data_IF_161208334963
#
_entry.id   IF_161208334963
#
_cell.length_a   1.000
_cell.length_b   1.000
_cell.length_c   1.000
_cell.angle_alpha   90.00
_cell.angle_beta   90.00
_cell.angle_gamma   90.00
#
_symmetry.space_group_name_H-M   'P 1'
#
loop_
_entity.id
_entity.type
_entity.pdbx_description
1 polymer ?
#
# COMPACT_ATOMS: atom_id res chain seq x y z
N UNK A 1 -3.45 10.30 22.57
CA UNK A 1 -2.68 9.38 21.71
C UNK A 1 -2.39 9.83 20.22
N UNK A 2 -2.78 10.73 19.54
CA UNK A 2 -2.34 11.10 18.07
C UNK A 2 -0.90 12.10 18.32
N UNK A 3 -0.67 13.17 18.91
CA UNK A 3 0.69 13.70 19.64
C UNK A 3 1.67 12.79 20.04
N UNK A 4 1.80 11.58 20.94
CA UNK A 4 2.12 10.59 21.17
C UNK A 4 2.66 9.78 20.30
N UNK A 5 2.27 9.11 18.99
CA UNK A 5 2.53 8.88 17.96
C UNK A 5 3.22 9.47 16.95
N UNK A 6 2.89 11.10 16.77
CA UNK A 6 3.54 12.02 16.10
C UNK A 6 5.53 11.79 16.94
N UNK A 7 5.61 11.72 17.88
CA UNK A 7 6.98 12.13 18.84
C UNK A 7 7.41 11.08 18.66
N UNK A 8 6.89 9.90 18.46
CA UNK A 8 7.45 8.40 18.27
C UNK A 8 7.91 8.40 16.63
N UNK A 9 7.04 8.46 15.76
CA UNK A 9 7.43 8.67 14.45
C UNK A 9 8.62 9.61 14.35
N UNK A 10 8.62 10.50 14.73
CA UNK A 10 9.88 12.05 14.75
C UNK A 10 11.05 11.19 15.23
N UNK A 11 10.93 10.66 16.27
CA UNK A 11 12.08 10.01 17.11
C UNK A 11 12.72 8.98 16.33
N UNK A 12 11.66 8.21 15.86
CA UNK A 12 12.31 6.72 15.13
C UNK A 12 12.82 7.05 14.00
N UNK A 13 11.88 8.23 13.56
CA UNK A 13 12.86 9.06 11.80
C UNK A 13 14.30 9.35 12.03
N UNK A 14 14.42 10.18 13.22
CA UNK A 14 15.58 11.08 13.37
C UNK A 14 17.21 10.22 14.08
N UNK A 15 16.67 9.00 14.89
CA UNK A 15 17.01 8.01 16.10
C UNK A 15 17.55 6.68 14.87
N UNK A 16 16.60 6.12 14.90
CA UNK A 16 16.70 4.79 13.95
C UNK A 16 16.87 4.54 12.92
N UNK A 17 15.85 5.09 12.15
CA UNK A 17 16.47 5.20 10.74
C UNK A 17 17.85 5.58 10.59
N UNK A 18 18.45 6.32 11.14
CA UNK A 18 19.79 7.09 11.02
C UNK A 18 20.64 6.67 11.21
N UNK A 19 20.50 5.30 12.59
CA UNK A 19 21.20 4.46 12.82
C UNK A 19 21.49 3.07 11.93
N UNK A 20 20.57 2.65 11.24
CA UNK A 20 19.96 1.63 9.90
C UNK A 20 21.01 2.20 9.17
N UNK A 21 20.37 3.24 8.45
CA UNK A 21 21.37 4.09 7.38
C UNK A 21 23.12 4.16 7.45
N UNK A 22 23.60 4.58 9.28
CA UNK A 22 24.66 4.45 8.69
C UNK A 22 25.31 3.62 9.57
N UNK A 23 24.67 2.37 10.07
CA UNK A 23 25.39 1.18 10.69
C UNK A 23 25.55 0.14 9.64
N UNK A 24 24.12 -0.16 8.87
CA UNK A 24 23.88 -0.95 7.88
C UNK A 24 24.19 -0.94 6.37
N UNK A 25 22.98 -0.04 6.28
CA UNK A 25 22.78 0.43 4.38
C UNK A 25 23.49 1.23 3.79
N UNK A 26 24.13 2.30 4.20
CA UNK A 26 25.45 2.76 3.83
C UNK A 26 25.18 3.17 2.55
N UNK A 27 24.03 4.16 2.17
CA UNK A 27 23.43 4.45 0.71
C UNK A 27 24.78 5.30 0.39
N UNK A 28 24.71 5.27 -0.80
CA UNK A 28 26.05 5.91 -1.96
C UNK A 28 24.97 6.46 -3.08
N UNK A 29 25.48 7.84 -3.24
CA UNK A 29 24.78 8.41 -4.14
C UNK A 29 25.94 8.22 -5.67
N UNK A 30 26.97 7.97 -5.43
CA UNK A 30 27.78 7.88 -6.71
C UNK A 30 27.51 6.77 -7.61
N UNK A 31 26.66 5.88 -7.24
CA UNK A 31 26.01 4.53 -7.67
C UNK A 31 24.70 5.18 -8.67
N UNK A 32 24.67 4.30 -10.17
CA UNK A 32 23.60 4.74 -11.01
C UNK A 32 22.86 3.86 -10.45
N UNK A 33 21.33 3.77 -9.81
CA UNK A 33 20.73 2.70 -10.17
C UNK A 33 20.39 1.77 -10.88
N UNK A 34 19.73 0.32 -10.45
CA UNK A 34 19.36 -0.84 -11.55
C UNK A 34 18.89 0.00 -12.79
N UNK A 35 17.70 0.69 -12.81
CA UNK A 35 16.69 1.52 -13.30
C UNK A 35 17.43 2.35 -14.44
N UNK A 36 18.82 3.28 -14.37
CA UNK A 36 19.90 4.18 -15.02
C UNK A 36 20.08 2.98 -16.16
N UNK A 37 20.77 1.60 -15.11
CA UNK A 37 22.07 0.91 -15.62
C UNK A 37 21.30 0.14 -17.19
N UNK A 38 20.27 -0.30 -16.51
CA UNK A 38 19.49 -1.34 -17.51
C UNK A 38 17.93 -0.75 -18.57
N UNK A 39 17.85 0.45 -18.30
CA UNK A 39 16.99 1.03 -18.99
C UNK A 39 16.63 0.77 -20.37
N UNK A 40 15.63 -0.19 -20.17
CA UNK A 40 15.17 -1.00 -21.73
C UNK A 40 13.81 -0.51 -21.78
N UNK A 41 12.83 0.78 -21.69
CA UNK A 41 10.88 1.48 -21.09
C UNK A 41 10.07 -0.05 -21.22
N UNK A 42 10.95 -1.10 -20.38
CA UNK A 42 9.56 -2.48 -20.43
C UNK A 42 9.91 -2.36 -18.48
N UNK A 43 11.07 -2.98 -18.44
CA UNK A 43 11.40 -3.83 -16.77
C UNK A 43 12.21 -2.40 -16.11
N UNK A 44 12.71 -1.88 -16.94
CA UNK A 44 13.53 -0.56 -16.34
C UNK A 44 13.54 0.09 -17.02
N UNK A 45 12.57 1.32 -16.23
CA UNK A 45 12.43 2.31 -16.36
C UNK A 45 13.18 3.86 -15.95
N UNK A 46 13.26 4.89 -15.77
CA UNK A 46 13.65 5.90 -14.96
C UNK A 46 12.13 6.80 -14.91
N UNK A 47 11.44 6.23 -13.19
CA UNK A 47 9.98 7.02 -13.03
C UNK A 47 10.32 8.42 -12.03
N UNK A 48 9.37 9.26 -11.84
CA UNK A 48 9.88 9.96 -10.96
C UNK A 48 9.69 9.63 -9.54
N UNK A 49 10.14 10.04 -8.92
CA UNK A 49 9.86 10.02 -7.45
C UNK A 49 8.31 9.90 -6.64
N UNK A 50 7.93 11.00 -7.11
CA UNK A 50 6.39 11.65 -6.41
C UNK A 50 5.39 9.56 -6.82
N UNK A 51 5.50 9.58 -8.23
CA UNK A 51 5.05 8.58 -8.99
C UNK A 51 5.46 7.07 -8.25
N UNK A 52 6.59 7.13 -7.82
CA UNK A 52 7.54 6.17 -7.28
C UNK A 52 7.08 5.95 -5.53
N UNK A 53 6.97 6.91 -5.02
CA UNK A 53 6.16 6.83 -3.53
C UNK A 53 4.62 6.34 -3.40
N UNK A 54 4.25 7.32 -5.09
CA UNK A 54 2.63 7.10 -4.84
C UNK A 54 2.38 5.16 -5.13
N UNK A 55 3.07 4.66 -5.88
CA UNK A 55 3.24 2.97 -6.23
C UNK A 55 3.66 2.38 -4.61
N UNK A 56 4.40 2.81 -3.76
CA UNK A 56 4.38 2.07 -2.44
C UNK A 56 3.64 2.52 -1.30
N UNK A 57 3.81 3.80 -1.28
CA UNK A 57 2.39 4.09 -0.59
C UNK A 57 0.73 2.79 -0.79
N UNK A 58 0.40 3.17 -2.10
CA UNK A 58 -0.80 2.43 -2.39
C UNK A 58 -0.31 0.97 -2.38
N UNK A 59 0.97 0.25 -2.54
CA UNK A 59 0.99 -1.37 -2.21
C UNK A 59 1.01 -1.51 -1.01
N UNK A 60 1.24 -0.53 0.00
CA UNK A 60 1.27 -0.84 1.57
C UNK A 60 0.08 -0.79 1.96
N UNK A 61 -0.62 0.76 1.98
CA UNK A 61 -2.21 1.11 1.93
C UNK A 61 -3.14 0.31 1.69
N UNK A 62 -3.05 -1.05 1.77
CA UNK A 62 -4.30 -1.88 1.83
C UNK A 62 -5.57 -2.17 2.52
N UNK A 63 -6.25 -3.08 2.31
CA UNK A 63 -7.03 -3.92 3.54
C UNK A 63 -5.91 -4.12 4.66
N UNK A 64 -5.33 -4.60 5.13
CA UNK A 64 -4.37 -5.08 5.82
C UNK A 64 -4.23 -4.24 7.01
N UNK A 65 -3.47 -3.05 6.62
CA UNK A 65 -3.80 -2.14 7.33
C UNK A 65 -4.97 -1.61 8.27
N UNK A 66 -6.10 -1.71 7.67
CA UNK A 66 -7.56 -1.33 8.32
C UNK A 66 -8.22 -2.72 9.31
N UNK A 67 -8.27 -3.47 8.65
CA UNK A 67 -8.77 -4.97 8.99
C UNK A 67 -8.20 -5.42 9.91
N UNK A 68 -6.78 -5.70 10.61
CA UNK A 68 -6.05 -5.87 11.30
C UNK A 68 -6.56 -5.40 12.54
N UNK A 69 -6.01 -3.94 12.73
CA UNK A 69 -6.30 -2.92 13.80
C UNK A 69 -7.89 -2.94 14.33
N UNK A 70 -8.93 -3.67 13.19
CA UNK A 70 -10.39 -3.02 13.81
C UNK A 70 -10.57 -4.70 14.64
N UNK A 71 -10.26 -5.85 14.10
CA UNK A 71 -10.18 -6.94 14.71
C UNK A 71 -9.46 -7.09 15.89
N UNK A 72 -7.94 -6.31 16.24
CA UNK A 72 -7.15 -6.51 17.24
C UNK A 72 -8.07 -5.52 18.36
N UNK A 73 -8.91 -4.61 17.95
CA UNK A 73 -9.70 -3.62 19.05
C UNK A 73 -10.63 -4.59 20.01
N UNK A 74 -11.01 -5.75 19.94
CA UNK A 74 -11.66 -6.56 20.82
C UNK A 74 -10.42 -7.05 22.44
N UNK A 75 -8.91 -6.62 21.73
CA UNK A 75 -8.03 -6.80 22.84
C UNK A 75 -7.73 -5.36 23.92
N UNK A 76 -8.99 -4.53 23.60
CA UNK A 76 -8.33 -3.38 23.76
C UNK A 76 -7.87 -2.07 23.10
N UNK A 77 -8.26 -0.73 23.28
CA UNK A 77 -7.26 0.00 21.92
C UNK A 77 -5.77 0.62 22.74
N UNK A 78 -5.25 0.15 24.05
CA UNK A 78 -4.31 0.93 24.33
C UNK A 78 -2.61 -0.38 23.55
N UNK A 79 -3.01 -1.86 24.17
CA UNK A 79 -2.10 -2.46 23.16
C UNK A 79 -1.64 -2.53 21.15
N UNK A 80 -3.31 -2.88 21.05
CA UNK A 80 -3.41 -2.25 19.77
C UNK A 80 -2.82 -1.17 19.16
N UNK A 81 -2.90 0.32 19.77
CA UNK A 81 -2.33 0.99 19.57
C UNK A 81 -0.74 1.66 19.61
N UNK A 82 -0.19 1.21 20.89
CA UNK A 82 1.19 0.65 20.85
C UNK A 82 2.23 0.10 19.76
N UNK A 83 1.40 -1.05 19.84
CA UNK A 83 2.07 -2.18 18.56
C UNK A 83 2.17 -1.63 17.60
N UNK A 84 1.16 -0.77 16.73
CA UNK A 84 0.77 0.08 15.68
C UNK A 84 2.09 0.71 15.43
N UNK A 85 2.25 1.40 16.26
CA UNK A 85 3.27 2.66 16.17
C UNK A 85 4.73 2.15 16.82
N UNK A 86 4.94 1.03 17.59
CA UNK A 86 6.27 0.98 18.03
C UNK A 86 6.42 -0.48 16.62
N UNK A 87 5.56 -1.32 16.44
CA UNK A 87 6.13 -2.47 15.55
C UNK A 87 6.06 -1.86 14.14
N UNK A 88 5.34 -0.66 13.85
CA UNK A 88 5.78 0.24 12.51
C UNK A 88 6.79 0.84 12.53
N UNK A 89 7.67 1.32 13.37
CA UNK A 89 8.97 1.84 13.47
C UNK A 89 9.88 0.96 13.84
N UNK A 90 9.86 -0.13 14.26
CA UNK A 90 11.42 -1.31 14.82
C UNK A 90 10.90 -1.90 13.86
N UNK A 91 9.68 -2.57 13.36
CA UNK A 91 9.94 -3.78 11.87
C UNK A 91 9.61 -3.20 10.35
N UNK A 92 8.42 -3.04 10.47
CA UNK A 92 7.80 -2.11 9.30
C UNK A 92 8.80 -1.65 8.42
N UNK A 93 9.20 -0.71 8.93
CA UNK A 93 10.31 0.40 7.74
C UNK A 93 11.23 0.00 7.57
N UNK A 94 11.91 -0.42 8.41
CA UNK A 94 13.39 -1.17 8.48
C UNK A 94 13.08 -2.26 7.65
N UNK A 95 12.51 -3.28 7.44
CA UNK A 95 12.60 -4.60 6.53
C UNK A 95 12.26 -3.93 5.48
N UNK A 96 11.08 -2.67 5.02
CA UNK A 96 10.75 -2.08 3.77
C UNK A 96 12.76 -1.27 3.23
N UNK A 97 12.76 -0.83 4.47
CA UNK A 97 14.05 0.31 4.14
C UNK A 97 15.24 -1.10 3.59
N UNK A 98 15.50 -2.19 4.23
CA UNK A 98 16.31 -3.36 3.80
C UNK A 98 16.42 -3.72 2.87
N UNK A 99 14.77 -4.39 2.37
CA UNK A 99 14.45 -5.22 1.26
C UNK A 99 14.82 -4.58 0.22
N UNK A 100 14.76 -3.48 0.14
CA UNK A 100 15.10 -2.59 -1.05
C UNK A 100 16.16 -2.50 -1.48
N UNK A 101 17.22 -1.58 -0.14
CA UNK A 101 18.61 -1.54 -0.48
C UNK A 101 19.33 -2.86 -1.16
N UNK A 102 18.60 -4.37 -0.56
CA UNK A 102 19.39 -5.44 -0.71
C UNK A 102 18.72 -5.90 -2.25
N UNK A 103 17.73 -5.42 -2.88
CA UNK A 103 16.87 -5.84 -3.62
C UNK A 103 17.99 -5.13 -5.38
N UNK A 104 17.83 -3.78 -4.68
CA UNK A 104 18.95 -2.42 -5.71
C UNK A 104 20.69 -2.68 -5.87
N UNK A 105 21.22 -3.30 -4.97
CA UNK A 105 22.06 -4.30 -5.22
C UNK A 105 22.33 -5.66 -5.78
N UNK A 106 21.31 -6.24 -5.57
CA UNK A 106 21.22 -7.40 -6.63
C UNK A 106 20.14 -7.01 -8.06
N UNK A 107 20.38 -6.00 -8.48
CA UNK A 107 20.12 -5.56 -9.98
C UNK A 107 18.72 -5.60 -9.87
N UNK A 108 17.70 -5.04 -9.02
CA UNK A 108 16.52 -5.25 -8.66
C UNK A 108 15.91 -6.82 -9.10
N UNK A 109 16.53 -7.47 -8.69
CA UNK A 109 15.98 -8.92 -8.26
C UNK A 109 14.87 -9.32 -7.14
N UNK A 110 13.78 -10.70 -7.31
CA UNK A 110 12.98 -10.68 -6.67
C UNK A 110 12.98 -11.52 -5.25
N UNK A 111 13.02 -11.60 -4.15
CA UNK A 111 13.28 -12.29 -2.84
C UNK A 111 13.40 -13.29 -3.25
N UNK A 112 12.52 -14.02 -3.59
CA UNK A 112 12.99 -15.72 -4.35
C UNK A 112 13.42 -16.41 -4.78
N UNK A 113 14.58 -14.94 -6.05
CA UNK A 113 15.16 -15.14 -6.84
C UNK A 113 16.74 -14.55 -6.07
N UNK A 114 16.68 -13.92 -5.04
CA UNK A 114 18.01 -13.91 -3.73
C UNK A 114 18.12 -14.93 -3.09
N UNK A 115 16.51 -15.37 -2.45
CA UNK A 115 16.74 -17.17 -1.61
C UNK A 115 17.50 -17.98 -2.20
N UNK A 116 16.82 -18.18 -3.67
CA UNK A 116 17.82 -19.42 -5.15
C UNK A 116 18.85 -18.85 -4.79
N UNK A 117 19.46 -17.49 -4.83
CA UNK A 117 21.30 -17.75 -5.24
C UNK A 117 21.75 -17.60 -3.78
N UNK A 118 21.32 -17.67 -2.51
CA UNK A 118 21.76 -18.19 -1.29
C UNK A 118 21.56 -19.38 -0.85
N UNK A 119 20.42 -19.98 -0.79
CA UNK A 119 19.81 -21.22 -0.55
C UNK A 119 20.27 -22.83 -1.47
N UNK A 120 20.64 -21.88 -2.58
CA UNK A 120 20.96 -23.23 -3.93
C UNK A 120 19.68 -23.51 -4.62
N UNK A 121 19.89 -24.43 -5.22
CA UNK A 121 18.41 -24.76 -6.33
C UNK A 121 17.26 -25.22 -4.95
N UNK A 122 17.21 -25.90 -4.24
CA UNK A 122 16.23 -26.26 -3.42
C UNK A 122 15.17 -25.73 -2.60
N UNK A 123 15.98 -25.07 -1.99
CA UNK A 123 15.89 -23.75 -1.07
C UNK A 123 15.17 -22.31 -1.72
N UNK A 124 15.52 -22.08 -3.33
CA UNK A 124 15.13 -21.27 -4.26
C UNK A 124 13.90 -21.65 -4.45
N UNK A 125 13.84 -23.11 -5.22
CA UNK A 125 12.42 -23.69 -5.59
C UNK A 125 11.74 -23.40 -4.26
N UNK A 126 11.60 -23.91 -3.06
CA UNK A 126 10.95 -24.06 -1.92
C UNK A 126 10.42 -22.70 -1.01
N UNK A 127 11.06 -21.16 -1.60
CA UNK A 127 10.81 -20.26 -1.27
C UNK A 127 10.12 -19.28 -2.44
N UNK A 128 10.13 -20.08 -4.28
CA UNK A 128 9.67 -19.24 -4.69
C UNK A 128 8.04 -20.17 -4.82
N UNK A 129 8.31 -21.78 -4.71
CA UNK A 129 6.38 -21.46 -4.34
C UNK A 129 5.73 -21.15 -3.22
N UNK A 130 6.40 -21.18 -1.86
CA UNK A 130 6.28 -20.12 -0.83
C UNK A 130 5.91 -19.42 -1.09
N UNK A 131 6.46 -18.39 -2.01
CA UNK A 131 5.78 -17.44 -2.31
C UNK A 131 5.07 -16.75 -3.14
N UNK A 132 4.93 -17.68 -3.89
CA UNK A 132 3.27 -17.96 -4.50
C UNK A 132 2.03 -18.31 -4.27
N UNK A 133 2.02 -19.42 -3.49
CA UNK A 133 1.26 -19.95 -2.76
C UNK A 133 0.51 -18.45 -1.70
N UNK A 134 1.56 -17.89 -1.05
CA UNK A 134 1.47 -17.05 0.27
C UNK A 134 1.02 -15.67 -0.97
N UNK A 135 1.23 -15.20 -2.29
CA UNK A 135 0.14 -14.22 -3.09
C UNK A 135 -1.20 -15.13 -3.60
N UNK A 136 -1.06 -16.26 -3.82
CA UNK A 136 -2.32 -16.68 -4.20
C UNK A 136 -3.65 -16.10 -3.03
N UNK A 137 -3.07 -16.65 -1.85
CA UNK A 137 -3.84 -16.61 -0.40
C UNK A 137 -4.07 -15.32 -0.52
N UNK A 138 -3.33 -14.38 -0.48
CA UNK A 138 -3.96 -12.72 -0.10
C UNK A 138 -4.45 -12.38 -1.20
N UNK A 139 -4.20 -12.34 -2.50
CA UNK A 139 -4.97 -12.34 -3.70
C UNK A 139 -6.50 -12.39 -3.60
N UNK A 140 -6.93 -13.60 -3.00
CA UNK A 140 -8.19 -14.16 -2.74
C UNK A 140 -8.77 -13.53 -1.76
N UNK A 141 -8.05 -13.63 -0.52
CA UNK A 141 -8.45 -12.64 0.74
C UNK A 141 -8.93 -11.33 0.51
N UNK A 142 -7.98 -10.52 -0.65
CA UNK A 142 -8.36 -9.26 -0.83
C UNK A 142 -9.60 -8.98 -1.89
N UNK A 143 -9.79 -9.76 -2.63
CA UNK A 143 -10.78 -10.15 -3.58
C UNK A 143 -11.95 -9.97 -3.30
N UNK A 144 -12.04 -10.95 -2.18
CA UNK A 144 -13.18 -11.68 -1.63
C UNK A 144 -13.91 -10.09 -0.54
N UNK A 145 -12.86 -9.50 0.23
CA UNK A 145 -13.11 -8.04 0.26
C UNK A 145 -13.48 -7.50 -0.04
N UNK A 146 -13.12 -6.96 -1.24
CA UNK A 146 -13.37 -5.52 -2.19
C UNK A 146 -15.06 -6.59 -3.36
N UNK A 147 -15.42 -7.56 -3.09
CA UNK A 147 -16.32 -8.13 -3.69
C UNK A 147 -17.53 -7.50 -3.01
N UNK A 148 -17.61 -8.10 -1.72
CA UNK A 148 -18.63 -7.85 -0.52
C UNK A 148 -18.59 -6.41 -0.53
N UNK A 149 -17.51 -5.29 -0.21
CA UNK A 149 -17.43 -4.34 -0.23
C UNK A 149 -18.12 -3.45 -1.12
N UNK A 150 -17.66 -3.73 -3.04
CA UNK A 150 -18.47 -3.17 -4.10
C UNK A 150 -20.55 -3.78 -3.63
N UNK A 151 -20.54 -5.24 -3.62
CA UNK A 151 -21.86 -5.83 -3.77
C UNK A 151 -22.66 -4.55 -2.79
N UNK A 152 -22.72 -3.87 -1.77
CA UNK A 152 -23.00 -3.17 -1.02
C UNK A 152 -22.69 -1.70 -1.34
N UNK A 153 -22.16 -1.32 -2.10
CA UNK A 153 -22.23 0.19 -2.50
C UNK A 153 -21.86 0.42 -4.04
N UNK A 154 -22.74 0.34 -4.78
CA UNK A 154 -23.27 1.08 -5.91
C UNK A 154 -22.21 2.55 -6.47
N UNK A 155 -22.07 3.03 -5.46
CA UNK A 155 -21.60 4.34 -5.74
C UNK A 155 -19.71 3.94 -5.78
N UNK A 156 -19.38 2.71 -5.11
CA UNK A 156 -17.99 2.58 -5.48
C UNK A 156 -17.67 1.68 -6.02
N UNK A 157 -18.80 0.73 -7.05
CA UNK A 157 -18.39 0.31 -8.47
C UNK A 157 -18.55 1.26 -9.62
N UNK A 158 -19.03 2.58 -9.35
CA UNK A 158 -18.94 3.64 -10.41
C UNK A 158 -17.42 4.46 -10.24
N UNK A 159 -17.34 4.59 -9.28
CA UNK A 159 -16.05 5.05 -9.09
C UNK A 159 -14.67 4.59 -9.08
N UNK A 160 -14.58 3.09 -8.95
CA UNK A 160 -13.89 2.08 -10.16
C UNK A 160 -13.85 2.18 -10.77
N UNK A 161 -15.20 1.91 -11.69
CA UNK A 161 -15.08 1.62 -13.14
C UNK A 161 -14.38 2.99 -13.63
N UNK A 162 -14.94 4.30 -13.26
CA UNK A 162 -13.88 5.50 -13.78
C UNK A 162 -12.81 5.44 -13.82
N UNK A 163 -12.13 4.62 -12.23
CA UNK A 163 -10.63 5.20 -12.62
C UNK A 163 -9.71 3.83 -13.26
N UNK A 164 -10.35 3.19 -13.94
CA UNK A 164 -9.98 2.70 -15.09
C UNK A 164 -9.60 3.66 -16.36
N UNK A 165 -9.93 4.39 -17.12
CA UNK A 165 -10.36 5.27 -18.09
C UNK A 165 -9.20 6.15 -17.32
N UNK A 166 -9.72 7.14 -16.45
CA UNK A 166 -8.85 7.94 -16.10
C UNK A 166 -6.94 7.94 -16.14
N UNK A 167 -7.10 6.65 -15.68
CA UNK A 167 -5.17 5.96 -15.25
C UNK A 167 -5.22 5.41 -16.50
N UNK A 168 -5.40 5.08 -17.41
CA UNK A 168 -5.66 4.69 -18.87
C UNK A 168 -5.45 6.29 -19.77
N UNK A 169 -6.34 7.29 -19.42
CA UNK A 169 -5.90 8.84 -19.97
C UNK A 169 -4.17 9.17 -19.53
N UNK A 170 -4.52 8.91 -18.35
CA UNK A 170 -2.90 9.55 -17.82
C UNK A 170 -1.82 8.91 -18.29
N UNK A 171 -1.83 7.61 -17.75
CA UNK A 171 -0.50 6.99 -18.75
C UNK A 171 -0.74 7.00 -20.44
N UNK A 172 -0.81 7.07 -21.00
CA UNK A 172 -1.19 7.56 -22.25
C UNK A 172 -0.84 9.30 -22.49
N UNK A 173 -1.51 9.93 -21.80
CA UNK A 173 -1.01 11.49 -22.03
C UNK A 173 0.66 11.55 -20.96
N UNK A 174 0.98 11.04 -20.52
CA UNK A 174 2.43 10.88 -19.70
C UNK A 174 3.13 10.83 -20.08
N UNK A 175 2.86 9.58 -21.79
CA UNK A 175 3.85 9.03 -22.95
C UNK A 175 3.59 9.60 -23.77
N UNK A 176 2.60 10.38 -24.56
CA UNK A 176 2.37 10.91 -25.99
C UNK A 176 2.43 12.37 -25.82
N UNK A 177 1.98 13.10 -24.58
CA UNK A 177 1.04 14.31 -25.00
C UNK A 177 2.52 15.09 -24.50
N UNK A 178 3.33 15.09 -22.89
CA UNK A 178 3.91 16.08 -22.18
C UNK A 178 4.35 15.09 -21.04
N UNK A 179 5.88 14.29 -21.90
CA UNK A 179 6.47 13.59 -21.65
C UNK A 179 7.53 14.73 -20.12
N UNK A 180 7.41 13.85 -18.59
CA UNK A 180 7.84 14.58 -17.43
C UNK A 180 7.20 15.46 -16.91
N UNK A 181 5.81 15.99 -17.10
CA UNK A 181 4.96 17.01 -16.42
C UNK A 181 3.86 15.92 -15.72
N UNK A 182 4.85 15.50 -14.60
CA UNK A 182 3.61 15.06 -13.80
C UNK A 182 2.67 15.51 -12.80
N UNK A 183 3.36 16.85 -12.28
CA UNK A 183 2.18 17.50 -11.56
C UNK A 183 0.98 17.93 -12.57
N UNK A 184 0.70 18.27 -13.66
CA UNK A 184 -0.37 18.84 -14.57
C UNK A 184 -1.00 17.64 -14.46
N UNK A 185 -0.92 16.15 -14.53
CA UNK A 185 -1.27 15.37 -15.22
C UNK A 185 -2.14 14.70 -13.76
N UNK A 186 -1.18 14.82 -12.20
CA UNK A 186 -1.66 14.98 -11.46
C UNK A 186 -2.65 15.26 -10.95
N UNK A 187 -2.89 16.40 -11.30
CA UNK A 187 -3.71 17.79 -11.23
C UNK A 187 -5.10 17.20 -12.00
N UNK A 188 -5.16 17.14 -12.72
CA UNK A 188 -5.85 16.50 -14.28
C UNK A 188 -6.75 15.70 -13.15
N UNK A 189 -5.91 13.98 -13.20
CA UNK A 189 -6.20 13.01 -12.71
C UNK A 189 -6.76 13.27 -11.38
N UNK A 190 -6.35 13.84 -10.39
CA UNK A 190 -7.34 14.49 -9.28
C UNK A 190 -8.87 14.68 -9.66
N UNK A 191 -8.25 15.96 -10.37
CA UNK A 191 -9.79 16.33 -10.55
C UNK A 191 -11.18 15.78 -11.05
N UNK A 192 -10.64 14.95 -12.32
CA UNK A 192 -11.67 13.61 -12.70
C UNK A 192 -11.81 12.48 -11.65
N UNK A 193 -11.07 12.26 -10.56
CA UNK A 193 -11.13 11.53 -9.72
C UNK A 193 -12.22 12.10 -9.19
N UNK A 194 -12.19 13.07 -7.90
CA UNK A 194 -13.22 13.90 -7.52
C UNK A 194 -14.58 13.97 -7.93
N UNK A 195 -14.56 14.38 -9.60
CA UNK A 195 -15.54 14.74 -10.25
C UNK A 195 -16.63 12.98 -10.63
N UNK A 196 -15.91 12.28 -9.81
CA UNK A 196 -16.51 10.83 -10.72
C UNK A 196 -16.38 10.51 -9.46
N UNK A 197 -16.13 10.40 -8.38
CA UNK A 197 -16.26 10.16 -7.25
C UNK A 197 -17.62 11.10 -6.72
N UNK A 198 -17.53 12.41 -6.90
CA UNK A 198 -19.40 12.94 -6.64
C UNK A 198 -20.32 12.99 -7.51
N UNK A 199 -19.86 12.98 -8.76
CA UNK A 199 -20.63 12.30 -9.70
C UNK A 199 -21.73 11.18 -9.60
N UNK A 200 -20.75 10.45 -8.75
CA UNK A 200 -20.83 8.67 -8.69
C UNK A 200 -22.37 8.92 -7.41
N UNK A 201 -22.59 9.33 -6.57
CA UNK A 201 -23.45 9.89 -5.75
C UNK A 201 -24.53 10.19 -5.99
N UNK A 202 -24.59 10.85 -7.54
CA UNK A 202 -25.66 11.46 -8.42
C UNK A 202 -26.20 10.34 -8.95
N UNK A 203 -25.38 9.84 -9.72
CA UNK A 203 -25.51 8.29 -10.93
C UNK A 203 -26.26 7.48 -10.14
N UNK A 204 -25.29 7.01 -8.79
CA UNK A 204 -26.15 5.59 -7.90
C UNK A 204 -27.77 6.28 -7.51
N UNK A 205 -28.29 7.16 -7.09
CA UNK A 205 -29.88 7.87 -7.26
C UNK A 205 -30.76 7.47 -8.12
N UNK A 206 -29.78 7.68 -9.30
CA UNK A 206 -30.66 7.33 -10.42
C UNK A 206 -31.51 6.23 -10.97
N UNK A 207 -32.57 6.16 -11.16
CA UNK A 207 -33.23 4.68 -11.20
C UNK A 207 -32.56 4.08 -12.32
N UNK A 208 -31.75 4.44 -13.17
CA UNK A 208 -30.87 3.80 -14.34
C UNK A 208 -29.52 3.01 -13.70
N UNK A 209 -28.70 4.13 -12.94
CA UNK A 209 -27.86 3.93 -11.62
C UNK A 209 -27.87 2.64 -11.02
N UNK A 210 -28.84 2.40 -10.26
CA UNK A 210 -29.39 1.38 -9.24
C UNK A 210 -29.94 0.05 -10.06
N UNK A 211 -30.72 0.18 -11.23
CA UNK A 211 -30.16 -1.37 -11.88
C UNK A 211 -28.89 -1.59 -12.29
N UNK A 212 -28.28 -1.02 -13.24
CA UNK A 212 -26.95 -1.46 -13.77
C UNK A 212 -25.59 -1.18 -12.73
N UNK A 213 -25.66 -0.28 -11.91
CA UNK A 213 -24.52 -0.87 -10.65
C UNK A 213 -24.68 -1.73 -9.52
N UNK A 214 -25.80 -2.31 -9.18
CA UNK A 214 -26.34 -3.27 -8.42
C UNK A 214 -25.98 -4.79 -9.14
N UNK A 215 -24.49 -5.04 -9.11
CA UNK A 215 -24.24 -5.83 -9.97
C UNK A 215 -23.95 -7.37 -8.66
N UNK A 216 -24.07 -8.43 -9.22
CA UNK A 216 -24.37 -9.16 -8.19
C UNK A 216 -22.91 -9.75 -7.58
N UNK A 217 -22.98 -10.28 -6.63
CA UNK A 217 -21.20 -10.85 -6.15
C UNK A 217 -21.03 -11.48 -6.95
N UNK A 218 -21.45 -12.34 -7.75
CA UNK A 218 -21.05 -13.41 -8.67
C UNK A 218 -20.23 -12.45 -9.99
N UNK A 219 -21.17 -11.47 -10.51
CA UNK A 219 -20.94 -10.42 -11.90
C UNK A 219 -19.17 -9.88 -11.58
N UNK A 220 -19.25 -9.18 -10.14
CA UNK A 220 -18.57 -8.50 -9.45
C UNK A 220 -16.85 -9.46 -9.52
N UNK A 221 -16.95 -10.81 -9.01
CA UNK A 221 -15.55 -11.57 -8.66
C UNK A 221 -15.27 -11.80 -10.45
N UNK A 222 -16.22 -12.17 -11.08
CA UNK A 222 -15.76 -12.15 -12.68
C UNK A 222 -15.02 -10.88 -13.16
N UNK A 223 -15.81 -9.35 -13.12
CA UNK A 223 -15.52 -8.76 -13.59
C UNK A 223 -14.27 -8.24 -12.87
N UNK A 224 -13.84 -8.96 -11.80
CA UNK A 224 -12.25 -8.47 -10.84
C UNK A 224 -11.37 -9.39 -11.53
N UNK A 225 -11.49 -10.71 -12.04
CA UNK A 225 -10.64 -11.88 -12.43
C UNK A 225 -10.36 -11.52 -14.04
N UNK A 226 -11.43 -10.89 -14.74
CA UNK A 226 -11.01 -10.55 -16.34
C UNK A 226 -10.04 -9.29 -16.41
N UNK A 227 -10.62 -8.37 -14.77
CA UNK A 227 -9.63 -6.88 -14.84
C UNK A 227 -8.15 -7.40 -14.60
N UNK A 228 -8.06 -8.26 -13.64
CA UNK A 228 -7.45 -8.81 -13.15
C UNK A 228 -6.15 -9.60 -14.00
N UNK A 229 -6.38 -10.03 -15.31
CA UNK A 229 -5.85 -10.84 -16.29
C UNK A 229 -5.40 -9.31 -17.55
N UNK A 230 -6.53 -8.77 -17.60
CA UNK A 230 -6.31 -7.07 -18.38
C UNK A 230 -5.19 -6.43 -17.78
N UNK A 231 -4.96 -6.24 -16.85
CA UNK A 231 -4.06 -5.78 -15.99
C UNK A 231 -2.81 -6.62 -15.94
N UNK A 232 -2.38 -7.14 -15.96
CA UNK A 232 -1.28 -8.61 -15.93
C UNK A 232 -0.59 -8.46 -17.62
N UNK A 233 -1.79 -8.32 -18.43
CA UNK A 233 -1.15 -7.94 -19.99
C UNK A 233 -0.55 -6.99 -20.36
N UNK A 234 -1.01 -6.28 -19.72
CA UNK A 234 -1.05 -4.66 -20.12
C UNK A 234 0.46 -4.11 -19.34
N UNK A 235 0.75 -3.24 -20.32
CA UNK A 235 2.20 -2.58 -19.98
C UNK A 235 2.07 -1.59 -18.46
N UNK A 236 2.58 -1.68 -17.53
CA UNK A 236 2.36 -1.11 -16.36
C UNK A 236 2.55 -0.04 -16.22
N UNK A 237 3.47 0.86 -17.38
CA UNK A 237 3.42 2.44 -17.25
C UNK A 237 1.73 2.92 -17.95
N UNK A 238 0.93 2.35 -18.28
CA UNK A 238 -0.46 2.47 -19.30
C UNK A 238 -1.21 2.23 -18.26
N UNK A 239 -1.37 1.33 -17.28
CA UNK A 239 -2.43 1.47 -16.65
C UNK A 239 -2.46 1.03 -15.00
N UNK A 240 -0.86 0.13 -14.70
CA UNK A 240 -0.97 -0.15 -12.95
C UNK A 240 -0.06 1.33 -12.49
N UNK A 241 0.94 1.45 -13.11
CA UNK A 241 1.35 2.97 -12.31
C UNK A 241 0.91 4.29 -12.49
N UNK A 242 -0.19 4.64 -13.06
CA UNK A 242 -0.80 5.87 -12.86
C UNK A 242 -1.96 5.66 -12.39
N UNK A 243 -2.95 4.28 -12.34
CA UNK A 243 -4.04 3.88 -11.42
C UNK A 243 -3.38 4.23 -9.78
N UNK A 244 -2.15 2.97 -9.25
CA UNK A 244 -1.92 3.09 -8.01
C UNK A 244 -1.64 4.56 -8.05
N UNK A 245 -0.88 5.46 -8.70
CA UNK A 245 -0.74 6.99 -8.23
C UNK A 245 -1.79 7.77 -8.00
N UNK A 246 -3.11 7.59 -8.64
CA UNK A 246 -3.89 8.47 -8.57
C UNK A 246 -4.95 7.31 -7.23
N UNK A 247 -4.74 6.23 -7.20
CA UNK A 247 -5.24 5.79 -5.84
C UNK A 247 -4.38 6.47 -4.31
N UNK A 248 -3.52 6.56 -4.62
CA UNK A 248 -2.41 7.20 -3.04
C UNK A 248 -3.07 8.33 -3.12
N UNK A 249 -3.76 9.33 -4.15
CA UNK A 249 -4.07 10.37 -3.97
C UNK A 249 -5.37 10.40 -2.68
N UNK A 250 -6.60 9.29 -3.40
CA UNK A 250 -7.21 8.75 -2.89
C UNK A 250 -7.02 8.68 -0.96
N UNK A 251 -6.24 7.82 -0.95
CA UNK A 251 -6.05 7.13 0.26
C UNK A 251 -5.41 8.00 1.05
N UNK A 252 -4.46 9.22 0.66
CA UNK A 252 -4.06 9.83 1.94
C UNK A 252 -4.87 10.80 2.18
N UNK A 253 -5.66 11.69 1.33
CA UNK A 253 -6.77 12.35 1.59
C UNK A 253 -7.64 11.74 2.25
N UNK A 254 -8.46 11.07 2.00
CA UNK A 254 -8.76 10.23 3.30
C UNK A 254 -8.18 9.89 4.54
N UNK A 255 -6.82 9.66 4.58
CA UNK A 255 -6.70 9.20 5.84
C UNK A 255 -6.20 10.55 6.70
N UNK A 256 -6.17 11.88 5.44
CA UNK A 256 -5.42 13.37 6.14
C UNK A 256 -7.20 13.91 6.90
N UNK A 257 -8.08 13.63 5.35
CA UNK A 257 -9.62 14.16 6.04
C UNK A 257 -9.78 13.21 7.32
N UNK A 258 -9.59 12.55 7.64
CA UNK A 258 -10.02 11.33 9.32
C UNK A 258 -8.94 11.91 10.18
N UNK A 259 -7.92 11.77 10.23
CA UNK A 259 -6.72 12.30 10.81
C UNK A 259 -7.21 14.00 11.51
N UNK A 260 -7.95 14.73 10.44
CA UNK A 260 -8.41 16.17 11.08
C UNK A 260 -9.73 15.63 11.79
N UNK A 261 -10.45 15.39 11.30
CA UNK A 261 -11.76 14.79 11.71
C UNK A 261 -11.35 14.24 13.24
N UNK A 262 -10.75 13.63 13.61
CA UNK A 262 -10.83 13.34 14.93
C UNK A 262 -9.59 14.34 15.35
N UNK A 263 -8.98 15.15 15.22
CA UNK A 263 -8.66 16.68 15.99
C UNK A 263 -9.64 17.70 16.37
N UNK A 264 -10.42 17.47 15.70
CA UNK A 264 -11.84 18.71 15.20
C UNK A 264 -12.77 18.03 16.43
N UNK A 265 -13.13 16.65 16.11
CA UNK A 265 -14.56 16.28 16.90
C UNK A 265 -14.17 15.93 18.30
N UNK A 266 -12.84 15.54 18.12
CA UNK A 266 -12.54 14.91 19.69
C UNK A 266 -13.37 13.92 20.56
N UNK A 267 -13.33 12.52 19.55
CA UNK A 267 -14.33 11.82 20.23
C UNK A 267 -13.88 11.15 21.21
N UNK A 268 -15.03 10.96 22.17
CA UNK A 268 -14.11 10.06 23.50
C UNK A 268 -14.11 8.59 23.33
N UNK A 269 -12.41 8.22 23.89
CA UNK A 269 -13.09 6.29 23.17
C UNK A 269 -13.68 5.55 24.16
N UNK A 270 -14.90 5.28 23.91
CA UNK A 270 -15.54 4.34 24.56
C UNK A 270 -15.06 3.02 24.94
N UNK A 271 -14.32 2.94 24.12
CA UNK A 271 -13.66 1.37 24.05
C UNK A 271 -12.76 1.50 25.59
N UNK A 272 -12.70 0.40 26.23
CA UNK A 272 -12.08 0.38 27.20
C UNK A 272 -10.37 -0.03 27.07
N UNK A 273 -9.51 0.69 27.61
CA UNK A 273 -8.11 0.40 27.39
C UNK A 273 -7.19 -0.77 27.21
N UNK A 274 -7.77 -1.77 28.37
CA UNK A 274 -7.58 -3.17 28.08
C UNK A 274 -9.00 -4.13 28.40
N UNK A 275 -9.59 -5.17 27.20
CA UNK A 275 -10.61 -5.54 27.64
C UNK A 275 -10.59 -6.42 28.71
N UNK A 276 -11.74 -7.14 29.42
CA UNK A 276 -11.49 -8.53 29.60
C UNK A 276 -11.09 -9.62 28.62
N UNK A 277 -11.05 -9.68 27.56
CA UNK A 277 -10.74 -10.74 26.66
C UNK A 277 -9.59 -10.79 26.12
N UNK A 278 -8.49 -9.18 26.50
CA UNK A 278 -7.06 -9.70 26.63
C UNK A 278 -6.62 -10.19 28.00
N UNK A 279 -7.04 -10.54 28.43
CA UNK A 279 -6.93 -11.39 29.94
C UNK A 279 -6.75 -13.05 29.93
N UNK A 280 -8.00 -12.89 28.62
CA UNK A 280 -8.94 -14.56 29.09
C UNK A 280 -8.69 -15.61 28.13
N UNK A 281 -8.26 -14.49 26.98
CA UNK A 281 -8.07 -15.14 25.59
C UNK A 281 -9.65 -15.71 24.86
N UNK A 282 -10.74 -15.36 25.23
CA UNK A 282 -11.60 -15.72 24.65
C UNK A 282 -12.64 -14.56 23.96
N UNK A 283 -11.63 -14.28 23.20
CA UNK A 283 -11.94 -13.06 22.61
C UNK A 283 -13.25 -13.83 21.35
N UNK A 284 -14.05 -12.70 20.97
CA UNK A 284 -15.10 -13.30 19.90
C UNK A 284 -15.08 -13.34 18.44
N UNK A 285 -13.89 -12.63 17.88
CA UNK A 285 -13.53 -12.87 17.01
C UNK A 285 -12.17 -13.68 16.57
N UNK A 286 -11.70 -14.26 17.53
CA UNK A 286 -10.06 -14.82 17.55
C UNK A 286 -10.22 -15.11 19.08
N UNK A 287 -9.55 -16.61 19.59
CA UNK A 287 -9.17 -16.65 20.86
C UNK A 287 -7.76 -17.29 21.16
N UNK A 288 -7.29 -16.22 21.63
CA UNK A 288 -5.50 -15.78 22.13
C UNK A 288 -5.10 -15.31 22.75
N UNK A 289 -4.15 -15.44 23.96
CA UNK A 289 -3.76 -14.58 24.48
C UNK A 289 -2.58 -12.90 23.90
N UNK A 290 -2.88 -11.95 24.12
CA UNK A 290 -2.47 -10.66 23.82
C UNK A 290 -0.81 -11.28 22.93
N UNK A 291 -0.40 -11.72 23.21
CA UNK A 291 1.10 -12.55 23.15
C UNK A 291 0.96 -13.82 22.66
N UNK A 292 1.04 -14.32 21.29
CA UNK A 292 1.83 -13.52 20.51
C UNK A 292 0.27 -13.04 19.62
N UNK A 293 -0.86 -13.52 19.61
CA UNK A 293 -1.78 -13.31 18.20
C UNK A 293 -2.02 -11.61 17.97
N UNK A 294 -2.07 -10.17 19.11
CA UNK A 294 -2.17 -9.19 18.99
C UNK A 294 -0.50 -9.09 17.58
N UNK A 295 -0.09 -9.24 17.74
CA UNK A 295 1.51 -9.27 16.72
C UNK A 295 1.36 -9.50 15.74
N UNK A 296 0.47 -10.49 15.18
CA UNK A 296 0.29 -11.60 13.86
C UNK A 296 -1.28 -10.84 13.41
N UNK A 297 -1.75 -10.25 14.45
CA UNK A 297 -3.25 -9.67 13.77
C UNK A 297 -2.94 -8.48 13.02
N UNK A 298 -1.73 -7.81 13.86
CA UNK A 298 -1.60 -6.15 13.64
C UNK A 298 -0.11 -6.49 12.17
N UNK A 299 0.34 -7.37 12.12
CA UNK A 299 1.66 -7.48 11.31
C UNK A 299 1.65 -6.66 10.01
N UNK A 300 -0.01 -7.18 9.14
CA UNK A 300 -0.16 -6.52 7.76
C UNK A 300 -0.29 -4.96 7.65
N UNK A 301 0.00 -4.33 8.86
CA UNK A 301 -0.14 -2.82 9.27
C UNK A 301 1.29 -2.60 9.88
N UNK A 302 2.15 -3.34 10.60
CA UNK A 302 3.09 -3.13 11.41
C UNK A 302 4.89 -3.45 10.03
N UNK A 303 4.14 -4.55 9.73
CA UNK A 303 5.63 -5.19 9.21
C UNK A 303 5.19 -5.48 7.48
N UNK A 304 4.46 -5.11 6.87
CA UNK A 304 4.38 -5.51 5.57
C UNK A 304 5.13 -5.12 4.40
N UNK A 305 6.55 -5.13 4.30
CA UNK A 305 7.60 -4.94 3.74
C UNK A 305 7.07 -6.31 2.26
N UNK A 306 6.27 -6.79 2.34
CA UNK A 306 6.48 -7.38 1.34
C UNK A 306 5.82 -6.89 0.03
N UNK A 307 5.21 -5.90 -0.01
CA UNK A 307 4.64 -4.88 -1.11
C UNK A 307 6.16 -4.56 -1.75
N UNK A 308 7.21 -4.82 -1.79
CA UNK A 308 8.85 -4.21 -2.60
C UNK A 308 8.96 -5.33 -3.66
N UNK A 309 8.07 -6.27 -3.80
CA UNK A 309 7.93 -6.95 -4.75
C UNK A 309 8.36 -6.65 -6.59
N UNK A 310 7.74 -5.61 -6.66
CA UNK A 310 7.54 -5.11 -8.39
C UNK A 310 8.21 -3.71 -8.88
N UNK A 311 9.33 -3.77 -7.90
CA UNK A 311 10.39 -2.26 -8.47
C UNK A 311 11.99 -2.32 -8.67
N UNK A 312 11.71 -2.38 -10.02
CA UNK A 312 12.54 -2.38 -10.82
C UNK A 312 13.35 -0.74 -11.18
N UNK A 313 12.09 0.47 -11.26
CA UNK A 313 12.25 1.93 -11.68
C UNK A 313 12.85 3.02 -10.19
N UNK A 314 14.25 3.38 -10.09
CA UNK A 314 14.32 4.64 -9.41
C UNK A 314 15.60 5.46 -9.70
N UNK A 315 15.04 6.42 -9.88
CA UNK A 315 16.13 7.97 -9.93
C UNK A 315 16.72 7.72 -8.64
N UNK A 316 18.27 8.52 -8.91
CA UNK A 316 19.41 8.57 -8.16
C UNK A 316 18.97 9.45 -6.95
N UNK A 317 18.53 10.68 -6.82
CA UNK A 317 18.73 11.70 -5.80
C UNK A 317 17.77 11.54 -4.71
N UNK A 318 17.64 10.55 -4.02
CA UNK A 318 16.87 10.21 -3.25
C UNK A 318 17.14 10.30 -1.68
N UNK A 319 18.77 10.58 -2.08
CA UNK A 319 19.28 10.92 -0.28
C UNK A 319 19.74 12.01 -0.42
N UNK A 320 19.17 13.42 -0.65
CA UNK A 320 19.74 14.70 -0.63
C UNK A 320 19.04 15.57 -0.85
N UNK A 321 17.97 15.09 0.05
CA UNK A 321 16.92 16.56 0.52
C UNK A 321 16.28 16.37 2.11
N UNK A 322 16.90 16.23 3.10
CA UNK A 322 17.13 16.28 4.43
C UNK A 322 18.23 16.26 5.34
N UNK A 323 19.25 16.06 5.07
CA UNK A 323 20.52 16.42 5.81
C UNK A 323 21.37 17.82 5.74
N UNK A 324 20.45 18.68 4.78
CA UNK A 324 21.01 20.28 4.43
C UNK A 324 19.90 21.23 4.67
N UNK A 325 18.83 20.88 5.50
CA UNK A 325 18.20 21.95 6.33
C UNK A 325 17.72 21.82 7.84
N UNK A 326 18.88 22.37 8.65
CA UNK A 326 18.96 21.93 10.06
C UNK A 326 20.13 21.47 9.98
#
# INVERSE_FOLDING_TARGET
MVVAACCVYVIGFRFYARLVEMKIVHPRDDHATPAEIFDNGTDYMPTDRRVLFGHHFAAIAGAGPLVGPVLATQMGYLPCSIWIVVGAVLGGCVQDYLVLWISTRRRGRSLGQMARDELGAAGGLAALVGVFVIMVIIIAVLALVVVRALAQSPWGVFSIAMTIPIAVFMGLYLRFVRPGRVAEVSVIGFGLLLAAVASGHAIAQTSWGATWLNLSPVALSWFVIVYGFAASVLPVWLLLAPRDYLSTFMKVGAIALLAVGVVVARPVMQAPALSHFAGRGDGPVFAGSLFPFLFITIACGALSGFMRWSRRGRPRSCWRKKARCG
#
